data_IF_218615567801
#
_entry.id   IF_218615567801
#
_cell.length_a   1.000
_cell.length_b   1.000
_cell.length_c   1.000
_cell.angle_alpha   90.00
_cell.angle_beta   90.00
_cell.angle_gamma   90.00
#
_symmetry.space_group_name_H-M   'P 1'
#
loop_
_entity.id
_entity.type
_entity.pdbx_description
1 polymer ?
#
# COMPACT_ATOMS: atom_id res chain seq x y z
N UNK A 1 5.13 -5.70 -18.86
CA UNK A 1 4.73 -4.28 -18.50
C UNK A 1 5.80 -4.08 -17.18
N UNK A 2 6.44 -2.72 -17.18
CA UNK A 2 7.17 -2.28 -15.91
C UNK A 2 5.94 -1.68 -14.71
N UNK A 3 6.43 -1.98 -13.10
CA UNK A 3 5.59 -1.56 -12.49
C UNK A 3 5.28 -0.28 -11.77
N UNK A 4 4.36 0.47 -11.92
CA UNK A 4 4.41 1.69 -11.27
C UNK A 4 5.58 2.69 -10.56
N UNK A 5 5.91 3.84 -10.46
CA UNK A 5 6.08 4.11 -9.12
C UNK A 5 5.34 4.10 -7.76
N UNK A 6 6.47 4.30 -6.84
CA UNK A 6 5.83 4.23 -5.42
C UNK A 6 5.38 5.33 -4.76
N UNK A 7 3.91 4.98 -4.61
CA UNK A 7 3.37 6.66 -3.41
C UNK A 7 3.49 6.26 -2.16
N UNK A 8 4.20 6.89 -1.35
CA UNK A 8 4.53 6.78 0.16
C UNK A 8 3.30 8.10 0.83
N UNK A 9 2.26 7.18 1.79
CA UNK A 9 1.79 7.97 2.94
C UNK A 9 2.28 9.41 3.29
N UNK A 10 1.85 10.52 3.49
CA UNK A 10 2.12 11.52 3.99
C UNK A 10 2.47 11.40 5.39
N UNK A 11 1.61 10.25 6.11
CA UNK A 11 1.55 9.75 7.45
C UNK A 11 2.81 8.81 7.83
N UNK A 12 3.45 8.82 6.60
CA UNK A 12 4.53 7.88 7.19
C UNK A 12 6.27 8.18 7.24
N UNK A 13 6.53 9.96 7.03
CA UNK A 13 7.52 10.83 7.65
C UNK A 13 7.86 10.83 9.06
N UNK A 14 9.14 10.92 8.90
CA UNK A 14 9.72 11.57 9.83
C UNK A 14 10.19 10.81 11.16
N UNK A 15 9.07 10.17 12.15
CA UNK A 15 10.09 9.71 13.12
C UNK A 15 9.05 8.65 14.16
N UNK A 16 8.06 7.79 12.99
CA UNK A 16 6.99 6.58 13.96
C UNK A 16 5.76 6.44 13.18
N UNK A 17 5.77 7.14 12.15
CA UNK A 17 4.49 7.76 11.01
C UNK A 17 4.09 5.41 10.40
N UNK A 18 2.81 5.38 9.90
CA UNK A 18 2.44 4.11 10.02
C UNK A 18 3.21 3.38 8.58
N UNK A 19 3.87 3.98 8.00
CA UNK A 19 5.15 2.90 7.10
C UNK A 19 4.35 2.58 5.83
N UNK A 20 3.31 3.04 5.39
CA UNK A 20 3.01 2.72 4.40
C UNK A 20 2.67 3.12 2.71
N UNK A 21 3.27 2.49 1.85
CA UNK A 21 3.36 2.93 0.70
C UNK A 21 2.49 2.15 -1.11
N UNK A 22 2.26 2.64 -1.55
CA UNK A 22 1.72 1.95 -2.39
C UNK A 22 1.63 2.01 -3.90
N UNK A 23 1.36 1.00 -4.95
CA UNK A 23 2.08 0.99 -6.85
C UNK A 23 1.32 0.03 -7.30
N UNK A 24 1.16 0.62 -8.26
CA UNK A 24 0.63 -0.22 -9.51
C UNK A 24 1.99 -1.53 -9.97
N UNK A 25 1.82 -2.75 -9.62
CA UNK A 25 3.01 -4.02 -9.95
C UNK A 25 2.60 -4.36 -11.51
N UNK A 26 3.44 -5.47 -12.16
CA UNK A 26 3.46 -4.89 -13.56
C UNK A 26 2.46 -5.77 -14.36
N UNK A 27 1.54 -5.98 -13.16
CA UNK A 27 0.39 -6.78 -13.91
C UNK A 27 -0.89 -5.76 -13.52
N UNK A 28 -0.70 -4.88 -13.39
CA UNK A 28 -1.72 -3.59 -12.88
C UNK A 28 -2.16 -3.96 -11.67
N UNK A 29 -1.55 -4.73 -10.91
CA UNK A 29 -2.67 -5.13 -9.98
C UNK A 29 -1.80 -4.38 -8.50
N UNK A 30 -2.66 -4.12 -7.41
CA UNK A 30 -1.91 -3.25 -6.97
C UNK A 30 -1.38 -3.54 -5.58
N UNK A 31 -0.25 -3.44 -5.01
CA UNK A 31 0.78 -3.52 -4.27
C UNK A 31 1.11 -2.31 -3.11
N UNK A 32 1.02 -3.00 -2.46
CA UNK A 32 1.05 -2.49 -0.50
C UNK A 32 1.91 -2.89 -0.19
N UNK A 33 3.08 -2.11 0.24
CA UNK A 33 4.41 -2.24 0.83
C UNK A 33 4.63 -1.17 2.22
N UNK A 34 6.06 -1.70 2.93
CA UNK A 34 6.62 -0.95 4.12
C UNK A 34 7.58 0.36 3.67
N UNK A 35 7.36 1.53 3.98
CA UNK A 35 7.88 2.86 3.37
C UNK A 35 9.41 2.59 3.69
N UNK A 36 10.27 1.96 4.92
CA UNK A 36 11.54 1.63 5.51
C UNK A 36 11.63 0.81 4.90
N UNK A 37 11.14 -0.20 4.49
CA UNK A 37 11.80 -1.21 4.03
C UNK A 37 12.05 -1.53 2.46
N UNK A 38 13.12 -2.05 1.70
CA UNK A 38 13.37 -1.99 0.43
C UNK A 38 12.45 -2.91 -0.51
N UNK A 39 12.05 -2.21 -1.47
CA UNK A 39 10.95 -2.30 -2.71
C UNK A 39 11.01 -3.96 -2.84
N UNK A 40 11.92 -4.47 -2.48
CA UNK A 40 11.63 -5.90 -2.52
C UNK A 40 11.26 -6.85 -1.07
N UNK A 41 10.70 -6.02 -0.15
CA UNK A 41 10.45 -6.48 0.76
C UNK A 41 9.07 -6.42 1.54
N UNK A 42 8.16 -7.15 2.04
CA UNK A 42 6.85 -7.28 2.16
C UNK A 42 5.56 -6.63 1.72
N UNK A 43 6.07 -6.74 0.15
CA UNK A 43 5.49 -6.58 -0.70
C UNK A 43 3.88 -7.81 -0.85
N UNK A 44 2.71 -6.93 -0.34
CA UNK A 44 1.15 -7.59 -0.33
C UNK A 44 1.00 -6.74 -1.62
N UNK A 45 0.66 -8.08 -3.11
CA UNK A 45 0.10 -7.84 -4.22
C UNK A 45 -1.81 -8.35 -3.59
N UNK A 46 -2.05 -7.19 -4.17
CA UNK A 46 -3.90 -7.31 -4.20
C UNK A 46 -4.69 -7.93 -5.66
N UNK A 47 -5.66 -8.54 -5.62
CA UNK A 47 -6.53 -8.20 -6.66
C UNK A 47 -7.10 -6.89 -6.73
N UNK A 48 -7.71 -6.10 -7.67
CA UNK A 48 -8.22 -4.94 -7.97
C UNK A 48 -9.43 -4.82 -6.84
N UNK A 49 -10.31 -5.96 -6.96
CA UNK A 49 -11.45 -6.22 -5.80
C UNK A 49 -11.18 -6.16 -4.65
N UNK A 50 -10.19 -6.97 -4.29
CA UNK A 50 -9.83 -6.68 -2.80
C UNK A 50 -9.06 -5.78 -2.18
N UNK A 51 -7.96 -4.62 -3.38
CA UNK A 51 -7.90 -3.41 -2.79
C UNK A 51 -8.97 -2.42 -2.76
N UNK A 52 -9.65 -2.57 -3.66
CA UNK A 52 -11.13 -1.52 -3.57
C UNK A 52 -12.19 -1.94 -2.13
N UNK A 53 -12.05 -3.30 -2.03
CA UNK A 53 -12.99 -3.85 -0.25
C UNK A 53 -11.81 -3.28 0.77
N UNK A 54 -10.67 -3.32 0.32
CA UNK A 54 -10.21 -3.26 1.67
C UNK A 54 -10.24 -1.44 1.88
N UNK A 55 -9.94 -0.79 0.92
CA UNK A 55 -10.43 0.86 1.05
C UNK A 55 -11.72 1.32 1.58
N UNK A 56 -12.85 0.56 0.93
CA UNK A 56 -14.01 0.73 1.30
C UNK A 56 -14.07 0.46 3.01
N UNK A 57 -13.55 -0.59 3.50
CA UNK A 57 -13.42 -1.22 4.99
C UNK A 57 -12.75 0.31 5.62
N UNK A 58 -11.72 0.79 5.50
CA UNK A 58 -11.03 1.86 5.54
C UNK A 58 -11.61 3.10 6.36
N UNK A 59 -12.57 3.33 5.04
CA UNK A 59 -13.29 4.42 4.70
C UNK A 59 -14.52 4.47 5.59
N UNK A 60 -14.67 3.14 6.22
CA UNK A 60 -16.15 2.98 6.92
C UNK A 60 -15.67 2.35 8.48
N UNK A 61 -14.28 2.70 8.92
CA UNK A 61 -13.75 2.58 9.95
C UNK A 61 -13.65 0.93 10.62
N UNK A 62 -13.57 0.50 9.86
CA UNK A 62 -13.83 -1.23 10.17
C UNK A 62 -12.71 -1.59 11.01
N UNK A 63 -11.12 -0.85 10.79
CA UNK A 63 -10.13 -1.26 11.59
C UNK A 63 -10.16 -0.07 12.77
N UNK A 64 -10.70 -0.12 13.71
CA UNK A 64 -10.17 0.67 14.73
C UNK A 64 -8.92 0.01 15.63
N UNK A 65 -7.88 0.88 15.63
CA UNK A 65 -7.10 0.42 16.73
C UNK A 65 -7.45 -0.08 18.54
#
# INVERSE_FOLDING_TARGET
>A
MTPGQWRTSSRSQGSGGNCVKTRLGALELPQIGDSKLPDSAAVLELSSSDYRQFLLAIKQGQFTR
#
